data_IF_827140919130
#
_entry.id   IF_827140919130
#
_cell.length_a   1.000
_cell.length_b   1.000
_cell.length_c   1.000
_cell.angle_alpha   90.00
_cell.angle_beta   90.00
_cell.angle_gamma   90.00
#
_symmetry.space_group_name_H-M   'P 1'
#
loop_
_entity.id
_entity.type
_entity.pdbx_description
1 polymer ?
#
# COMPACT_ATOMS: atom_id res chain seq x y z
N UNK A 1 33.43 -24.61 29.10
CA UNK A 1 32.62 -24.31 27.74
C UNK A 1 31.16 -24.29 27.71
N UNK A 2 30.59 -25.37 29.13
CA UNK A 2 29.38 -25.38 29.18
C UNK A 2 28.79 -24.65 29.80
N UNK A 3 29.00 -23.36 30.50
CA UNK A 3 28.59 -22.33 30.97
C UNK A 3 27.98 -21.19 30.37
N UNK A 4 29.12 -21.28 29.34
CA UNK A 4 29.45 -20.28 27.75
C UNK A 4 27.84 -20.46 27.33
N UNK A 5 27.75 -22.31 26.76
CA UNK A 5 26.90 -22.32 26.03
C UNK A 5 25.51 -22.05 26.43
N UNK A 6 25.46 -21.99 27.72
CA UNK A 6 24.07 -22.29 28.53
C UNK A 6 23.80 -20.60 28.85
N UNK A 7 25.04 -19.39 28.72
CA UNK A 7 24.58 -17.87 28.87
C UNK A 7 24.59 -17.59 27.65
N UNK A 8 24.89 -18.05 26.49
CA UNK A 8 24.66 -17.81 25.08
C UNK A 8 22.62 -18.44 24.83
N UNK A 9 23.08 -19.73 25.35
CA UNK A 9 21.40 -20.16 24.99
C UNK A 9 20.70 -18.87 25.82
N UNK A 10 20.69 -18.80 26.84
CA UNK A 10 19.91 -17.81 27.45
C UNK A 10 19.66 -16.52 27.15
N UNK A 11 20.90 -15.86 26.62
CA UNK A 11 20.46 -14.45 25.70
C UNK A 11 19.97 -14.72 24.57
N UNK A 12 20.04 -15.84 23.85
CA UNK A 12 19.18 -16.50 22.42
C UNK A 12 17.69 -16.15 22.76
N UNK A 13 17.77 -16.88 24.08
CA UNK A 13 16.09 -16.86 24.45
C UNK A 13 15.49 -15.95 25.17
N UNK A 14 16.41 -14.69 25.54
CA UNK A 14 16.09 -13.62 25.96
C UNK A 14 15.45 -12.24 24.90
N UNK A 15 16.16 -12.99 23.65
CA UNK A 15 16.50 -12.21 22.13
C UNK A 15 15.18 -12.84 21.63
N UNK A 16 14.98 -14.06 21.55
CA UNK A 16 13.46 -15.07 21.02
C UNK A 16 12.41 -14.42 22.23
N UNK A 17 12.29 -13.89 23.00
CA UNK A 17 11.35 -13.43 23.86
C UNK A 17 10.99 -12.02 23.66
N UNK A 18 11.77 -10.90 23.21
CA UNK A 18 11.58 -10.03 22.81
C UNK A 18 10.95 -9.73 21.31
N UNK A 19 10.21 -10.72 21.22
CA UNK A 19 9.19 -10.07 20.26
C UNK A 19 8.84 -8.65 19.41
N UNK A 20 9.31 -7.71 18.97
CA UNK A 20 8.77 -6.56 18.68
C UNK A 20 7.65 -6.39 18.98
N UNK A 21 6.84 -5.99 19.51
CA UNK A 21 5.41 -5.37 19.85
C UNK A 21 4.61 -5.21 19.01
N UNK A 22 3.59 -5.84 17.96
CA UNK A 22 3.61 -5.52 16.93
C UNK A 22 2.67 -4.54 16.80
N UNK A 23 3.10 -3.23 16.14
CA UNK A 23 2.72 -1.74 15.83
C UNK A 23 1.54 -1.90 15.47
N UNK A 24 0.53 -1.04 15.12
CA UNK A 24 -0.48 -0.68 14.49
C UNK A 24 -0.27 0.62 13.63
N UNK A 25 -0.29 0.38 11.63
CA UNK A 25 0.33 1.01 10.54
C UNK A 25 -0.56 0.93 9.98
N UNK A 26 -1.25 2.33 9.60
CA UNK A 26 -2.36 3.05 8.63
C UNK A 26 -1.10 3.38 7.74
N UNK A 27 -1.70 2.89 6.14
CA UNK A 27 -1.10 2.91 4.51
C UNK A 27 -2.54 3.87 4.16
N UNK A 28 -1.62 4.68 3.26
CA UNK A 28 -2.91 5.38 2.57
C UNK A 28 -2.41 5.17 1.23
N UNK A 29 -3.63 4.18 0.28
CA UNK A 29 -3.54 4.10 -1.00
C UNK A 29 -2.93 2.72 -0.94
N UNK A 30 -3.75 2.07 -1.94
CA UNK A 30 -3.45 0.60 -2.52
C UNK A 30 -2.97 0.52 -4.03
N UNK A 31 -2.19 1.63 -4.16
CA UNK A 31 -0.91 1.51 -5.41
C UNK A 31 0.18 0.54 -4.92
N UNK A 32 1.05 0.60 -6.02
CA UNK A 32 2.30 -0.29 -5.92
C UNK A 32 3.17 0.13 -4.89
N UNK A 33 3.24 1.19 -4.45
CA UNK A 33 3.75 1.24 -3.25
C UNK A 33 3.07 1.53 -2.00
N UNK A 34 2.05 1.38 -1.83
CA UNK A 34 1.34 0.66 -0.55
C UNK A 34 1.29 -0.81 -0.21
N UNK A 35 1.09 -1.42 -1.40
CA UNK A 35 0.98 -2.62 -1.38
C UNK A 35 2.66 -3.30 -1.02
N UNK A 36 3.37 -2.73 -1.65
CA UNK A 36 5.13 -3.16 -1.06
C UNK A 36 5.06 -3.03 0.32
N UNK A 37 4.30 -2.10 0.94
CA UNK A 37 4.87 -1.72 2.46
C UNK A 37 4.23 -2.59 2.90
N UNK A 38 2.84 -2.99 2.78
CA UNK A 38 1.61 -3.83 3.48
C UNK A 38 2.73 -5.15 3.62
N UNK A 39 3.03 -5.21 2.58
CA UNK A 39 3.38 -7.07 2.20
C UNK A 39 4.79 -6.77 3.36
N UNK A 40 5.98 -5.68 3.30
CA UNK A 40 6.80 -5.58 4.29
C UNK A 40 6.88 -5.57 5.56
N UNK A 41 5.58 -5.14 5.86
CA UNK A 41 5.27 -4.96 7.27
C UNK A 41 5.05 -5.64 7.80
N UNK A 42 3.93 -6.59 7.46
CA UNK A 42 3.25 -7.85 7.47
C UNK A 42 4.23 -8.65 7.65
N UNK A 43 5.23 -8.90 7.17
CA UNK A 43 5.91 -9.75 7.22
C UNK A 43 6.68 -9.75 8.53
N UNK A 44 7.20 -8.33 9.26
CA UNK A 44 7.69 -8.08 10.03
C UNK A 44 6.94 -8.13 11.82
N UNK A 45 5.66 -8.64 11.38
CA UNK A 45 4.78 -8.96 12.46
C UNK A 45 3.67 -7.28 13.05
N UNK A 46 3.70 -6.49 12.05
CA UNK A 46 2.92 -5.42 12.22
C UNK A 46 1.65 -5.78 11.75
N UNK A 47 0.26 -4.65 12.98
CA UNK A 47 -0.94 -4.68 12.15
C UNK A 47 -0.95 -3.82 11.27
N UNK A 48 -1.07 -4.00 10.12
CA UNK A 48 -0.65 -3.27 8.89
C UNK A 48 -2.80 -3.08 8.36
N UNK A 49 -3.32 -1.91 8.11
CA UNK A 49 -4.48 -1.46 7.58
C UNK A 49 -4.15 -0.56 6.47
N UNK A 50 -4.66 -0.55 5.25
CA UNK A 50 -4.36 0.28 3.91
C UNK A 50 -5.98 0.72 3.63
N UNK A 51 -5.81 1.93 3.89
CA UNK A 51 -7.38 2.82 2.65
C UNK A 51 -6.96 2.82 1.92
N UNK A 52 -7.84 2.44 0.96
CA UNK A 52 -8.08 2.80 -0.22
C UNK A 52 -8.77 3.59 -1.07
N UNK A 53 -9.59 4.32 -1.57
CA UNK A 53 -11.08 5.59 -1.98
C UNK A 53 -11.22 4.26 -2.78
N UNK A 54 -10.98 4.07 -3.82
CA UNK A 54 -11.17 3.16 -4.69
C UNK A 54 -11.90 1.57 -4.45
N UNK A 55 -12.66 1.01 -5.43
CA UNK A 55 -13.04 0.04 -4.98
C UNK A 55 -12.06 -1.46 -5.18
N UNK A 56 -10.97 -1.13 -5.73
CA UNK A 56 -10.29 -2.00 -6.24
C UNK A 56 -9.13 -1.69 -5.85
N UNK A 57 -7.74 -2.66 -6.00
CA UNK A 57 -6.45 -2.26 -5.61
C UNK A 57 -5.60 -1.72 -7.22
N UNK A 58 -5.03 -1.09 -7.19
CA UNK A 58 -3.66 -1.06 -8.51
C UNK A 58 -3.29 0.74 -8.92
N UNK A 59 -4.27 1.32 -7.83
CA UNK A 59 -3.40 2.92 -8.18
C UNK A 59 -3.87 3.18 -9.65
N UNK A 60 -3.28 3.78 -10.16
CA UNK A 60 -3.36 4.47 -11.50
C UNK A 60 -3.48 3.65 -12.36
N UNK A 61 -3.71 2.30 -12.20
CA UNK A 61 -3.77 1.25 -13.08
C UNK A 61 -4.93 0.19 -12.76
N UNK A 62 -5.97 1.11 -11.66
CA UNK A 62 -7.40 0.41 -11.07
C UNK A 62 -7.78 1.04 -12.31
N UNK A 63 -9.62 0.02 -12.68
CA UNK A 63 -10.09 0.04 -13.64
C UNK A 63 -11.00 1.54 -13.44
N UNK A 64 -11.17 1.92 -12.26
CA UNK A 64 -11.79 3.48 -12.42
C UNK A 64 -10.88 4.57 -13.38
N UNK A 65 -9.39 4.34 -12.73
CA UNK A 65 -8.78 5.68 -13.25
C UNK A 65 -7.32 5.12 -14.81
N UNK A 66 -7.61 4.23 -15.15
CA UNK A 66 -6.87 3.65 -16.23
C UNK A 66 -7.53 4.29 -17.64
N UNK A 67 -6.94 4.58 -18.82
CA UNK A 67 -7.91 4.65 -19.92
C UNK A 67 -7.25 4.20 -20.87
N UNK A 68 -8.11 3.78 -22.07
CA UNK A 68 -7.87 3.22 -23.18
C UNK A 68 -6.43 2.76 -23.98
N UNK A 69 -5.92 1.85 -23.56
CA UNK A 69 -4.72 1.50 -24.69
C UNK A 69 -3.47 1.95 -23.61
N UNK A 70 -3.61 2.60 -22.17
CA UNK A 70 -2.47 2.38 -21.20
C UNK A 70 -2.19 1.34 -20.96
N UNK A 71 -0.57 1.46 -21.13
CA UNK A 71 0.51 0.36 -21.32
C UNK A 71 1.65 1.23 -20.18
N UNK A 72 2.69 0.29 -19.72
CA UNK A 72 3.82 0.65 -18.91
C UNK A 72 4.71 1.15 -19.84
N UNK A 73 5.34 2.46 -19.39
CA UNK A 73 5.99 3.44 -20.41
C UNK A 73 7.64 2.90 -20.24
N UNK A 74 7.63 1.57 -19.69
CA UNK A 74 9.48 0.94 -20.05
C UNK A 74 8.78 -0.72 -19.37
N UNK A 75 9.99 -1.52 -20.08
CA UNK A 75 9.83 -2.84 -19.79
C UNK A 75 9.13 -3.74 -18.88
N UNK A 76 8.64 -4.67 -18.79
CA UNK A 76 8.09 -5.25 -17.13
C UNK A 76 8.69 -5.86 -16.28
N UNK A 77 10.16 -6.07 -16.56
CA UNK A 77 11.49 -6.08 -15.69
C UNK A 77 12.03 -5.09 -14.95
N UNK A 78 11.23 -3.59 -15.30
CA UNK A 78 11.21 -2.60 -14.31
C UNK A 78 10.06 -2.37 -13.64
N UNK A 79 8.87 -3.02 -13.52
CA UNK A 79 7.71 -3.16 -13.02
C UNK A 79 7.71 -4.30 -12.05
N UNK A 80 8.25 -5.43 -12.05
CA UNK A 80 8.26 -6.06 -11.32
C UNK A 80 8.83 -6.14 -9.77
N UNK A 81 8.24 -6.63 -8.95
CA UNK A 81 8.67 -6.51 -7.28
C UNK A 81 9.94 -7.93 -7.39
N UNK A 82 10.54 -7.83 -6.71
CA UNK A 82 12.01 -8.78 -6.44
C UNK A 82 11.84 -10.11 -6.16
N UNK A 83 10.41 -9.94 -5.30
CA UNK A 83 9.97 -11.13 -4.65
C UNK A 83 8.86 -11.93 -5.45
N UNK A 84 8.49 -11.37 -6.80
CA UNK A 84 7.33 -11.53 -7.02
C UNK A 84 7.09 -11.35 -8.40
N UNK A 85 7.89 -11.93 -9.70
CA UNK A 85 7.98 -11.92 -10.78
C UNK A 85 6.53 -11.50 -11.89
N UNK A 86 6.56 -10.76 -12.46
CA UNK A 86 5.10 -10.80 -13.55
C UNK A 86 4.88 -12.49 -14.23
N UNK A 87 4.10 -12.90 -14.48
CA UNK A 87 4.10 -13.67 -15.57
C UNK A 87 4.38 -13.90 -16.92
N UNK A 88 5.75 -15.27 -17.42
CA UNK A 88 6.26 -14.88 -18.84
C UNK A 88 5.41 -14.68 -19.85
N UNK A 89 4.23 -14.71 -19.82
CA UNK A 89 3.16 -14.74 -20.69
C UNK A 89 2.82 -12.89 -21.29
N UNK A 90 3.24 -12.25 -19.79
CA UNK A 90 3.41 -11.27 -20.68
C UNK A 90 4.23 -10.42 -21.18
N UNK A 91 3.55 -9.30 -21.69
CA UNK A 91 4.16 -8.49 -23.14
C UNK A 91 5.11 -8.01 -22.58
N UNK A 92 6.56 -7.02 -23.55
CA UNK A 92 7.55 -6.12 -22.78
C UNK A 92 6.81 -5.28 -21.83
N UNK A 93 6.03 -4.46 -23.02
CA UNK A 93 5.11 -3.42 -22.19
C UNK A 93 3.49 -3.86 -22.04
N UNK A 94 3.41 -4.56 -20.62
CA UNK A 94 1.96 -4.77 -20.14
C UNK A 94 1.26 -4.01 -19.94
N UNK A 95 -0.38 -4.12 -20.63
CA UNK A 95 -1.40 -3.23 -20.55
C UNK A 95 -1.78 -3.01 -19.08
N UNK A 96 -2.61 -1.56 -18.76
CA UNK A 96 -2.86 -1.35 -17.93
C UNK A 96 -3.76 -2.22 -16.92
N UNK A 97 -4.54 -3.65 -17.32
CA UNK A 97 -5.30 -4.32 -16.83
C UNK A 97 -4.38 -5.50 -16.96
N UNK A 98 -3.03 -5.68 -17.29
CA UNK A 98 -2.10 -6.69 -16.70
C UNK A 98 -1.59 -6.26 -15.57
N UNK A 99 -1.31 -5.03 -15.87
CA UNK A 99 -0.59 -4.49 -14.50
C UNK A 99 -1.50 -4.69 -13.24
N UNK A 100 -3.22 -4.25 -13.08
CA UNK A 100 -3.70 -4.49 -11.99
C UNK A 100 -3.61 -5.94 -11.59
N UNK A 101 -3.75 -6.60 -12.66
CA UNK A 101 -4.17 -8.28 -12.39
C UNK A 101 -2.83 -8.19 -11.94
N UNK A 102 -2.02 -8.22 -12.50
CA UNK A 102 -0.10 -8.57 -11.34
C UNK A 102 -0.54 -7.82 -9.90
N UNK A 103 -1.06 -6.44 -9.73
CA UNK A 103 -1.26 -6.42 -8.22
C UNK A 103 -2.16 -6.85 -7.46
N UNK A 104 -3.69 -7.32 -8.13
CA UNK A 104 -4.53 -8.38 -7.70
C UNK A 104 -3.48 -9.94 -7.10
N UNK A 105 -3.40 -10.06 -7.92
CA UNK A 105 -2.37 -11.32 -7.56
C UNK A 105 -1.28 -11.37 -6.57
N UNK A 106 -0.83 -10.28 -6.57
CA UNK A 106 0.01 -9.77 -5.27
C UNK A 106 -0.50 -9.48 -3.88
N UNK A 107 -1.85 -9.09 -4.13
CA UNK A 107 -2.29 -9.04 -2.59
C UNK A 107 -2.65 -10.53 -2.24
N UNK A 108 -3.23 -11.23 -3.55
CA UNK A 108 -3.67 -12.61 -3.28
C UNK A 108 -2.54 -13.32 -2.72
N UNK A 109 -1.26 -13.75 -3.36
CA UNK A 109 -0.27 -14.73 -2.88
C UNK A 109 -0.05 -14.03 -1.66
N UNK A 110 0.60 -12.64 -1.61
CA UNK A 110 0.53 -12.48 0.02
C UNK A 110 -0.32 -12.23 1.27
N UNK A 111 -1.61 -12.92 1.07
CA UNK A 111 -2.66 -12.56 2.08
C UNK A 111 -2.89 -11.34 2.48
N UNK A 112 -3.01 -10.58 1.73
CA UNK A 112 -3.09 -9.08 1.99
C UNK A 112 -4.64 -9.00 2.09
N UNK A 113 -5.64 -9.44 1.78
CA UNK A 113 -6.69 -8.67 1.67
C UNK A 113 -7.93 -9.07 2.94
N UNK A 114 -7.12 -9.09 4.22
CA UNK A 114 -7.94 -8.24 4.93
C UNK A 114 -7.39 -7.11 6.07
N UNK A 115 -6.06 -7.30 4.92
CA UNK A 115 -4.92 -5.67 5.40
C UNK A 115 -5.74 -4.15 5.11
N UNK A 116 -7.03 -4.62 3.52
CA UNK A 116 -7.25 -3.46 2.89
C UNK A 116 -8.70 -3.46 3.38
N UNK A 117 -9.14 -1.64 3.44
CA UNK A 117 -10.34 -1.10 3.66
C UNK A 117 -10.34 -0.17 2.45
N UNK A 118 -11.00 -1.47 0.89
CA UNK A 118 -11.34 -0.61 0.10
C UNK A 118 -12.69 0.49 -0.10
N UNK A 119 -12.83 1.39 -1.06
CA UNK A 119 -13.52 1.81 -1.22
C UNK A 119 -13.94 3.19 0.01
N UNK A 120 -12.64 3.54 0.65
CA UNK A 120 -12.72 3.83 2.00
C UNK A 120 -11.50 4.93 1.78
N UNK A 121 -11.73 6.41 1.99
CA UNK A 121 -10.95 7.33 1.81
C UNK A 121 -10.86 8.11 2.95
N UNK A 122 -9.26 8.29 3.00
CA UNK A 122 -9.27 9.10 4.08
C UNK A 122 -8.64 10.48 4.24
N UNK A 123 -10.39 11.32 4.97
CA UNK A 123 -10.42 12.63 4.78
C UNK A 123 -9.33 13.68 5.52
N UNK A 124 -8.61 13.09 6.68
CA UNK A 124 -8.57 13.91 7.83
C UNK A 124 -7.05 12.19 8.29
N UNK A 125 -5.80 12.89 8.86
CA UNK A 125 -5.12 12.80 9.44
C UNK A 125 -4.45 13.27 10.34
N UNK A 126 -4.32 13.30 11.70
CA UNK A 126 -3.72 14.08 12.76
C UNK A 126 -2.87 13.26 13.81
N UNK A 127 -1.57 13.77 13.75
CA UNK A 127 -1.18 13.14 15.28
C UNK A 127 -1.30 14.05 16.01
N UNK A 128 -1.32 13.08 16.98
CA UNK A 128 -1.99 13.26 18.80
C UNK A 128 -0.76 14.57 19.24
N UNK A 129 -1.46 15.21 20.01
CA UNK A 129 -1.22 16.36 21.04
C UNK A 129 0.48 15.76 21.77
N UNK A 130 0.30 14.23 22.21
CA UNK A 130 1.57 13.51 23.01
C UNK A 130 2.68 13.18 21.82
N UNK A 131 2.48 13.28 20.45
CA UNK A 131 3.72 12.85 19.17
C UNK A 131 3.50 11.28 19.06
N UNK A 132 2.78 10.80 19.90
CA UNK A 132 2.82 9.18 20.09
C UNK A 132 1.71 8.23 18.98
N UNK A 133 0.79 8.95 18.62
CA UNK A 133 -0.55 8.24 17.77
C UNK A 133 -1.10 9.07 16.81
N UNK A 134 -1.32 8.86 15.37
CA UNK A 134 -2.21 8.96 14.77
C UNK A 134 -3.37 8.97 14.19
N UNK A 135 -4.49 9.89 14.83
CA UNK A 135 -5.76 9.66 14.61
C UNK A 135 -6.27 9.54 12.88
N UNK A 136 -6.77 8.61 12.67
CA UNK A 136 -7.09 8.92 10.67
C UNK A 136 -8.68 8.88 10.53
N UNK A 137 -9.08 9.68 10.49
CA UNK A 137 -10.59 9.87 9.69
C UNK A 137 -10.73 9.59 8.47
N UNK A 138 -12.13 8.54 8.38
CA UNK A 138 -12.27 8.04 6.66
C UNK A 138 -13.69 9.00 6.36
N UNK A 139 -13.58 9.63 5.00
CA UNK A 139 -15.07 9.97 4.24
C UNK A 139 -16.07 8.82 3.92
N UNK A 140 -17.24 8.72 4.07
CA UNK A 140 -18.53 7.96 3.76
C UNK A 140 -19.80 9.03 4.79
N UNK A 141 -20.41 8.40 4.53
CA UNK A 141 -21.79 8.52 5.22
C UNK A 141 -22.11 8.26 6.55
N UNK A 142 -20.81 7.56 7.28
CA UNK A 142 -20.86 7.44 8.26
C UNK A 142 -19.36 7.43 8.83
N UNK A 143 -18.86 8.57 8.83
CA UNK A 143 -16.94 8.85 9.06
C UNK A 143 -16.62 8.03 10.33
N UNK A 144 -15.93 7.17 10.02
CA UNK A 144 -15.01 6.09 11.32
C UNK A 144 -13.61 7.12 11.62
N UNK A 145 -13.47 6.95 12.86
CA UNK A 145 -12.47 7.41 13.73
C UNK A 145 -10.77 6.07 13.98
N UNK A 146 -9.80 6.04 13.78
CA UNK A 146 -8.61 5.14 13.71
C UNK A 146 -7.64 5.54 14.76
N UNK A 147 -7.17 4.88 15.58
CA UNK A 147 -5.78 5.04 15.80
C UNK A 147 -4.88 4.15 15.08
N UNK A 148 -3.35 5.07 15.06
CA UNK A 148 -2.83 3.93 14.59
C UNK A 148 -1.35 4.61 15.90
N UNK A 149 -0.10 3.54 15.63
CA UNK A 149 1.00 4.59 15.90
C UNK A 149 1.55 5.05 15.04
N UNK A 150 1.46 4.28 13.67
CA UNK A 150 2.60 5.29 12.46
C UNK A 150 1.34 5.05 11.17
N UNK A 151 1.52 6.23 10.77
CA UNK A 151 0.93 6.61 8.84
C UNK A 151 1.93 6.90 7.94
N UNK A 152 1.73 6.14 6.76
CA UNK A 152 2.57 6.33 5.70
C UNK A 152 1.29 5.94 4.98
N UNK A 153 2.10 7.78 4.10
CA UNK A 153 0.72 8.30 2.94
C UNK A 153 1.71 7.16 1.64
N UNK A 154 1.11 6.74 0.93
CA UNK A 154 1.08 5.93 -0.55
C UNK A 154 0.45 6.44 -1.67
N UNK A 155 -0.01 7.71 -1.43
CA UNK A 155 -1.54 8.27 -2.20
C UNK A 155 -1.00 8.48 -3.78
N UNK A 156 0.49 8.27 -4.11
CA UNK A 156 0.93 8.68 -5.77
C UNK A 156 0.99 9.88 -5.90
N UNK A 157 1.46 10.17 -7.10
CA UNK A 157 1.90 11.81 -7.38
C UNK A 157 0.72 12.20 -8.42
N UNK A 158 -0.11 10.99 -9.09
CA UNK A 158 -1.41 11.83 -9.60
C UNK A 158 -2.84 11.18 -8.93
N UNK A 159 -2.74 11.55 -8.11
CA UNK A 159 -4.37 11.53 -7.03
C UNK A 159 -5.01 12.78 -7.48
N UNK A 160 -4.50 13.65 -8.34
CA UNK A 160 -5.82 14.88 -7.86
C UNK A 160 -5.60 15.49 -9.20
N UNK A 161 -6.33 15.41 -10.49
CA UNK A 161 -6.56 15.98 -11.88
C UNK A 161 -6.10 17.51 -11.87
N UNK A 162 -4.75 18.34 -12.44
CA UNK A 162 -4.48 19.63 -12.36
C UNK A 162 -5.08 20.25 -14.29
N UNK A 163 -6.10 20.17 -14.15
CA UNK A 163 -7.11 20.75 -15.48
C UNK A 163 -6.38 22.29 -15.89
N UNK A 164 -5.82 22.78 -16.33
CA UNK A 164 -5.33 23.59 -16.30
C UNK A 164 -6.88 24.73 -17.21
N UNK A 165 -6.81 25.95 -17.18
CA UNK A 165 -8.22 26.97 -17.84
C UNK A 165 -7.31 27.82 -18.73
N UNK A 166 -7.78 27.22 -20.24
CA UNK A 166 -7.39 28.33 -21.27
C UNK A 166 -8.20 29.14 -21.74
N UNK A 167 -8.53 30.65 -21.97
CA UNK A 167 -9.06 31.44 -22.80
C UNK A 167 -9.56 30.72 -24.10
N UNK A 168 -10.99 30.57 -24.01
CA UNK A 168 -11.50 30.33 -25.19
C UNK A 168 -11.65 28.36 -25.62
N UNK A 169 -11.26 27.99 -24.40
CA UNK A 169 -11.64 26.61 -24.31
C UNK A 169 -12.71 26.27 -24.57
N UNK A 170 -14.03 26.86 -24.27
CA UNK A 170 -15.49 26.69 -24.31
C UNK A 170 -15.71 26.77 -25.95
N UNK A 171 -15.20 27.07 -26.78
CA UNK A 171 -15.39 26.82 -28.22
C UNK A 171 -14.75 25.89 -28.85
N UNK A 172 -14.01 25.16 -28.14
CA UNK A 172 -13.44 23.84 -28.63
C UNK A 172 -14.03 22.57 -28.48
N UNK A 173 -14.63 22.05 -29.20
CA UNK A 173 -15.79 21.09 -29.36
C UNK A 173 -14.98 19.80 -29.94
#
# INVERSE_FOLDING_TARGET
>A
LTLILHELLLRIREEEQMAPVPIKIAIVGAGIAGLCTAKTLKSFGHAVTVFEKEVDVGGVWSASRRYPGLTTQNPKETYDFSDFPMPEDYPEWPSGKQMQDYLESYVRHFDLTENLMLGTSVSRAELNEGGESWQVETAGEVSQQFTFDYLIVCNGIFSIPSVPQYAGEEAYK
#
